data_IF_489457807831
#
_entry.id   IF_489457807831
#
_cell.length_a   1.000
_cell.length_b   1.000
_cell.length_c   1.000
_cell.angle_alpha   90.00
_cell.angle_beta   90.00
_cell.angle_gamma   90.00
#
_symmetry.space_group_name_H-M   'P 1'
#
loop_
_entity.id
_entity.type
_entity.pdbx_description
1 polymer ?
#
# COMPACT_ATOMS: atom_id res chain seq x y z
N UNK A 1 32.94 -40.21 18.04
CA UNK A 1 33.91 -38.66 17.90
C UNK A 1 33.39 -37.18 18.40
N UNK A 2 33.28 -36.53 19.01
CA UNK A 2 33.32 -35.27 19.27
C UNK A 2 33.51 -34.02 18.58
N UNK A 3 31.81 -33.79 18.11
CA UNK A 3 31.65 -32.64 16.83
C UNK A 3 32.34 -31.30 17.40
N UNK A 4 33.55 -31.26 16.65
CA UNK A 4 34.42 -29.58 17.01
C UNK A 4 33.22 -28.83 16.84
N UNK A 5 33.39 -27.90 18.21
CA UNK A 5 32.20 -27.07 18.31
C UNK A 5 32.36 -25.81 17.20
N UNK A 6 31.98 -25.24 16.26
CA UNK A 6 32.36 -24.70 15.36
C UNK A 6 32.06 -22.86 16.05
N UNK A 7 33.17 -22.23 16.20
CA UNK A 7 33.60 -21.12 16.69
C UNK A 7 32.66 -19.83 15.33
N UNK A 8 31.93 -19.04 15.69
CA UNK A 8 31.06 -18.08 15.01
C UNK A 8 32.39 -16.81 14.99
N UNK A 9 32.08 -16.59 14.00
CA UNK A 9 33.33 -14.66 14.10
C UNK A 9 32.42 -13.99 14.82
N UNK A 10 32.97 -12.56 15.21
CA UNK A 10 32.30 -11.39 15.87
C UNK A 10 32.18 -11.01 14.23
N UNK A 11 31.12 -10.12 14.71
CA UNK A 11 31.35 -8.93 13.60
C UNK A 11 31.92 -7.91 12.93
N UNK A 12 33.01 -8.00 14.01
CA UNK A 12 34.45 -7.13 13.55
C UNK A 12 35.45 -8.15 12.90
N UNK A 13 35.84 -9.68 13.21
CA UNK A 13 36.03 -10.79 12.88
C UNK A 13 35.12 -11.42 12.13
N UNK A 14 34.17 -11.53 10.57
CA UNK A 14 33.82 -12.35 10.54
C UNK A 14 34.37 -13.75 9.68
N UNK A 15 33.98 -15.07 10.55
CA UNK A 15 34.54 -16.13 9.99
C UNK A 15 33.00 -17.19 9.57
N UNK A 16 33.65 -17.38 8.08
CA UNK A 16 32.64 -18.30 7.20
C UNK A 16 32.33 -19.86 8.18
N UNK A 17 31.21 -20.04 8.18
CA UNK A 17 30.47 -21.31 8.25
C UNK A 17 30.74 -22.57 7.57
N UNK A 18 31.07 -22.02 6.27
CA UNK A 18 30.63 -22.75 4.99
C UNK A 18 32.34 -23.13 4.62
N UNK A 19 33.61 -22.09 4.30
CA UNK A 19 34.72 -22.34 4.56
C UNK A 19 35.60 -22.66 5.30
N UNK A 20 35.46 -21.76 6.55
CA UNK A 20 36.14 -21.76 6.93
C UNK A 20 36.83 -20.32 7.24
N UNK A 21 37.33 -19.61 6.66
CA UNK A 21 38.21 -18.42 6.47
C UNK A 21 37.22 -17.64 6.81
N UNK A 22 38.24 -16.49 7.34
CA UNK A 22 37.73 -15.12 7.92
C UNK A 22 37.50 -14.10 6.94
N UNK A 23 36.65 -12.45 7.41
CA UNK A 23 36.67 -11.57 5.89
C UNK A 23 35.12 -12.01 5.44
N UNK A 24 34.37 -12.90 5.45
CA UNK A 24 33.39 -13.12 5.18
C UNK A 24 32.24 -13.97 6.10
N UNK A 25 30.78 -13.83 5.57
CA UNK A 25 29.79 -14.71 6.53
C UNK A 25 29.36 -15.94 5.09
N UNK A 26 28.56 -16.66 6.00
CA UNK A 26 28.41 -17.84 5.67
C UNK A 26 27.29 -17.71 4.11
N UNK A 27 26.08 -16.73 4.38
CA UNK A 27 25.59 -16.20 3.49
C UNK A 27 26.17 -15.39 2.61
N UNK A 28 27.31 -15.46 2.57
CA UNK A 28 28.52 -14.35 1.19
C UNK A 28 29.74 -15.10 1.10
N UNK A 29 29.25 -16.69 1.41
CA UNK A 29 30.91 -17.12 0.95
C UNK A 29 30.85 -17.40 -0.62
N UNK A 30 32.32 -17.04 -1.17
CA UNK A 30 32.65 -17.25 -2.43
C UNK A 30 32.32 -18.96 -2.89
N UNK A 31 33.04 -19.42 -2.03
CA UNK A 31 32.72 -20.82 -2.64
C UNK A 31 31.93 -21.41 -2.28
N UNK A 32 30.58 -21.12 -1.87
CA UNK A 32 29.02 -21.73 -1.66
C UNK A 32 28.40 -21.22 -2.81
N UNK A 33 29.39 -19.69 -3.33
CA UNK A 33 28.15 -19.22 -4.61
C UNK A 33 28.88 -20.47 -5.68
N UNK A 34 30.30 -20.31 -5.77
CA UNK A 34 30.49 -21.10 -7.18
C UNK A 34 30.17 -22.73 -7.35
N UNK A 35 29.69 -23.31 -6.07
CA UNK A 35 28.84 -24.09 -5.78
C UNK A 35 28.00 -24.45 -6.52
N UNK A 36 26.86 -23.71 -6.20
CA UNK A 36 25.60 -23.27 -6.41
C UNK A 36 25.42 -22.81 -8.04
N UNK A 37 26.82 -22.01 -8.59
CA UNK A 37 26.39 -21.46 -9.80
C UNK A 37 27.10 -23.10 -11.02
N UNK A 38 28.01 -23.60 -10.14
CA UNK A 38 28.02 -24.95 -11.00
C UNK A 38 27.10 -25.75 -11.12
N UNK A 39 26.25 -26.13 -10.19
CA UNK A 39 25.04 -26.83 -10.07
C UNK A 39 24.44 -26.04 -10.81
N UNK A 40 23.87 -24.65 -11.03
CA UNK A 40 23.01 -24.46 -12.41
C UNK A 40 23.35 -24.44 -13.12
N UNK A 41 24.81 -24.54 -13.74
CA UNK A 41 25.13 -24.40 -15.10
C UNK A 41 24.91 -26.05 -15.66
N UNK A 42 25.14 -26.72 -14.89
CA UNK A 42 24.46 -28.09 -15.21
C UNK A 42 22.63 -28.55 -15.66
N UNK A 43 22.20 -27.61 -15.56
CA UNK A 43 20.90 -27.32 -16.31
C UNK A 43 20.49 -26.57 -16.94
N UNK A 44 19.61 -27.24 -18.03
CA UNK A 44 19.18 -26.28 -19.09
C UNK A 44 18.19 -25.00 -18.62
N UNK A 45 18.49 -24.20 -19.62
CA UNK A 45 18.00 -22.51 -18.89
C UNK A 45 16.31 -23.14 -18.86
N UNK A 46 15.08 -23.49 -19.66
CA UNK A 46 14.39 -23.87 -20.04
C UNK A 46 13.73 -24.36 -18.79
N UNK A 47 14.15 -25.59 -18.15
CA UNK A 47 13.99 -26.02 -17.10
C UNK A 47 14.79 -24.71 -15.52
N UNK A 48 15.36 -24.19 -15.57
CA UNK A 48 15.47 -23.10 -14.41
C UNK A 48 14.13 -22.18 -14.82
N UNK A 49 14.00 -21.81 -16.11
CA UNK A 49 13.15 -20.89 -16.01
C UNK A 49 11.59 -21.05 -15.69
N UNK A 50 11.03 -22.73 -16.22
CA UNK A 50 10.19 -23.13 -15.76
C UNK A 50 9.62 -23.82 -13.92
N UNK A 51 10.90 -23.55 -13.50
CA UNK A 51 10.86 -23.95 -12.15
C UNK A 51 10.89 -22.36 -11.36
N UNK A 52 11.14 -21.35 -11.63
CA UNK A 52 11.19 -20.06 -11.15
C UNK A 52 10.26 -19.76 -11.20
N UNK A 53 9.00 -19.62 -13.01
CA UNK A 53 8.01 -19.67 -12.82
C UNK A 53 7.17 -20.45 -12.04
N UNK A 54 6.93 -21.50 -11.53
CA UNK A 54 6.64 -22.60 -10.60
C UNK A 54 6.26 -22.31 -8.97
N UNK A 55 7.57 -20.80 -8.98
CA UNK A 55 7.62 -20.48 -7.40
C UNK A 55 8.29 -21.31 -6.68
N UNK A 56 8.71 -22.26 -6.62
CA UNK A 56 9.11 -23.54 -6.30
C UNK A 56 10.37 -23.01 -5.60
N UNK A 57 10.51 -23.78 -3.99
CA UNK A 57 12.17 -23.23 -3.97
C UNK A 57 13.16 -24.35 -4.27
N UNK A 58 14.52 -23.45 -4.93
CA UNK A 58 15.58 -25.11 -4.97
C UNK A 58 16.06 -25.15 -4.20
N UNK A 59 16.13 -26.46 -4.37
CA UNK A 59 17.14 -27.10 -3.21
C UNK A 59 17.98 -28.02 -3.73
N UNK A 60 19.53 -27.28 -3.64
CA UNK A 60 20.74 -28.20 -3.96
C UNK A 60 21.19 -29.35 -3.20
N UNK A 61 21.24 -30.74 -3.50
CA UNK A 61 21.18 -31.64 -3.03
C UNK A 61 22.52 -31.53 -2.52
N UNK A 62 23.41 -31.08 -2.95
CA UNK A 62 25.02 -31.37 -2.69
C UNK A 62 25.92 -30.09 -1.43
N UNK A 63 24.33 -29.62 -1.48
CA UNK A 63 24.18 -28.24 -0.14
C UNK A 63 23.91 -28.94 1.34
N UNK A 64 24.53 -29.18 2.10
CA UNK A 64 24.31 -29.77 4.01
C UNK A 64 23.17 -28.37 4.09
N UNK A 65 21.91 -28.85 4.23
CA UNK A 65 21.01 -28.05 4.86
C UNK A 65 21.18 -27.34 6.12
N UNK A 66 21.32 -26.26 6.52
CA UNK A 66 21.20 -25.74 7.64
C UNK A 66 20.22 -26.78 8.87
N UNK A 67 20.59 -27.44 10.08
CA UNK A 67 20.17 -28.12 10.76
C UNK A 67 18.89 -26.89 11.12
N UNK A 68 17.66 -27.20 11.39
CA UNK A 68 16.42 -26.69 11.64
C UNK A 68 16.66 -26.25 13.15
N UNK A 69 17.01 -25.27 13.68
CA UNK A 69 16.69 -25.33 15.08
C UNK A 69 15.23 -25.59 15.95
N UNK A 70 15.41 -26.71 16.22
CA UNK A 70 13.76 -26.79 17.00
C UNK A 70 14.19 -25.97 17.95
N UNK A 71 13.22 -25.24 17.87
CA UNK A 71 13.31 -24.26 19.30
C UNK A 71 12.65 -25.45 20.51
N UNK A 72 13.46 -25.74 21.26
CA UNK A 72 13.11 -26.22 22.53
C UNK A 72 12.34 -25.31 22.86
N UNK A 73 11.23 -25.89 22.88
CA UNK A 73 9.96 -25.02 24.16
C UNK A 73 10.43 -24.70 25.26
N UNK A 74 10.85 -23.83 26.05
CA UNK A 74 11.15 -23.97 27.40
C UNK A 74 9.42 -24.53 28.05
N UNK A 75 9.67 -26.05 28.10
CA UNK A 75 8.89 -26.36 28.93
C UNK A 75 9.70 -27.07 29.73
N UNK A 76 10.57 -25.55 30.69
CA UNK A 76 11.21 -25.98 32.11
C UNK A 76 9.74 -26.37 33.04
N UNK A 77 9.84 -27.86 32.95
CA UNK A 77 9.40 -28.45 34.27
C UNK A 77 10.01 -28.11 35.58
N UNK A 78 9.79 -27.41 36.11
CA UNK A 78 10.54 -26.85 37.66
C UNK A 78 10.78 -28.04 38.42
N UNK A 79 11.66 -29.10 37.90
CA UNK A 79 11.91 -30.29 39.10
C UNK A 79 12.22 -29.06 40.44
N UNK A 80 12.21 -29.03 41.31
CA UNK A 80 13.43 -28.50 42.35
C UNK A 80 13.50 -29.88 43.20
N UNK A 81 14.91 -30.02 42.86
CA UNK A 81 16.14 -30.67 43.49
C UNK A 81 17.03 -30.34 43.74
N UNK A 82 17.70 -29.85 45.10
CA UNK A 82 19.11 -29.52 45.48
C UNK A 82 19.89 -30.54 44.61
N UNK A 83 21.26 -30.35 44.49
CA UNK A 83 22.49 -30.52 44.70
C UNK A 83 23.65 -29.82 43.88
N UNK A 84 24.01 -28.80 44.24
CA UNK A 84 25.80 -28.72 44.66
C UNK A 84 26.33 -29.24 42.69
N UNK A 85 27.01 -28.30 42.15
CA UNK A 85 28.02 -27.93 42.06
C UNK A 85 28.50 -26.43 41.53
N UNK A 86 29.72 -26.03 41.74
CA UNK A 86 29.55 -24.32 41.95
C UNK A 86 30.47 -24.08 40.38
N UNK A 87 29.56 -23.07 39.51
CA UNK A 87 30.52 -22.58 38.48
C UNK A 87 30.73 -21.15 38.65
N UNK A 88 31.24 -20.31 38.15
CA UNK A 88 30.99 -18.75 38.13
C UNK A 88 30.57 -17.85 38.53
N UNK A 89 30.31 -17.03 39.48
CA UNK A 89 29.13 -16.62 39.90
C UNK A 89 27.84 -16.34 39.41
N UNK A 90 26.80 -16.11 39.10
CA UNK A 90 25.70 -16.43 38.61
C UNK A 90 25.68 -13.91 38.49
N UNK A 91 26.45 -13.69 39.60
CA UNK A 91 26.05 -12.08 39.19
C UNK A 91 27.01 -11.57 38.35
N UNK A 92 28.32 -11.96 37.89
CA UNK A 92 29.37 -11.12 36.67
C UNK A 92 28.67 -11.84 35.81
N UNK A 93 27.99 -12.84 35.40
CA UNK A 93 27.09 -13.25 34.06
C UNK A 93 25.86 -12.07 33.71
N UNK A 94 25.32 -11.77 34.98
CA UNK A 94 24.06 -11.11 34.68
C UNK A 94 24.55 -9.66 34.83
N UNK A 95 25.83 -8.84 35.03
CA UNK A 95 26.58 -7.71 34.87
C UNK A 95 26.88 -7.46 33.78
N UNK A 96 27.87 -8.75 33.14
CA UNK A 96 28.25 -8.44 31.44
C UNK A 96 27.23 -8.34 30.53
N UNK A 97 25.92 -8.96 30.74
CA UNK A 97 24.57 -9.12 29.95
C UNK A 97 23.83 -7.79 30.03
N UNK A 98 23.65 -7.02 31.45
CA UNK A 98 22.87 -5.72 31.50
C UNK A 98 24.04 -4.71 30.99
N UNK A 99 25.21 -4.43 30.91
CA UNK A 99 26.23 -4.04 30.39
C UNK A 99 26.52 -3.85 28.46
N UNK A 100 26.22 -5.22 28.11
CA UNK A 100 26.06 -5.43 26.79
C UNK A 100 24.21 -4.76 26.29
N UNK A 101 23.04 -4.98 26.83
CA UNK A 101 22.19 -4.43 26.98
C UNK A 101 21.79 -2.67 26.93
N UNK A 102 22.95 -2.34 28.01
CA UNK A 102 22.93 -1.15 27.64
C UNK A 102 23.74 -0.33 26.90
N UNK A 103 24.61 -1.07 26.58
CA UNK A 103 25.51 -0.50 25.14
C UNK A 103 24.71 -0.35 24.10
N UNK A 104 23.84 -1.41 23.98
CA UNK A 104 23.06 -1.46 22.63
C UNK A 104 22.03 -1.03 22.87
N UNK A 105 21.53 -0.78 24.45
CA UNK A 105 20.06 0.26 24.23
C UNK A 105 20.57 2.28 24.22
N UNK A 106 22.06 2.46 24.43
CA UNK A 106 22.22 3.71 24.40
C UNK A 106 22.43 4.28 22.71
N UNK A 107 23.19 2.66 22.11
CA UNK A 107 22.94 3.33 20.53
C UNK A 107 21.48 2.98 19.99
N UNK A 108 20.43 2.49 20.28
CA UNK A 108 19.34 2.63 19.92
C UNK A 108 19.04 4.61 20.32
N UNK A 109 18.71 4.84 19.59
CA UNK A 109 17.91 6.20 19.27
C UNK A 109 17.12 6.13 20.58
N UNK A 110 16.77 6.74 21.75
CA UNK A 110 16.09 7.15 22.35
C UNK A 110 14.54 7.00 21.61
N UNK A 111 14.00 6.04 22.61
CA UNK A 111 12.10 6.47 21.73
C UNK A 111 12.11 7.57 22.16
N UNK A 112 11.10 8.47 21.96
CA UNK A 112 11.08 9.55 22.43
C UNK A 112 10.02 9.44 23.56
N UNK A 113 10.87 9.78 24.76
CA UNK A 113 10.05 9.01 25.70
C UNK A 113 8.70 10.50 26.23
N UNK A 114 8.93 11.29 25.74
CA UNK A 114 7.56 12.39 25.19
C UNK A 114 6.00 12.34 24.67
N UNK A 115 6.27 10.72 24.74
CA UNK A 115 4.96 10.28 24.18
C UNK A 115 4.28 8.91 25.15
N UNK A 116 4.93 8.87 25.80
CA UNK A 116 4.13 7.38 26.90
C UNK A 116 3.05 7.71 28.00
N UNK A 117 3.03 9.41 28.52
CA UNK A 117 2.29 10.00 29.03
C UNK A 117 0.62 10.40 28.06
N UNK A 118 1.30 10.76 27.05
CA UNK A 118 0.16 10.99 25.99
C UNK A 118 -0.55 9.70 24.95
N UNK A 119 0.51 8.39 25.42
CA UNK A 119 -0.40 7.63 24.92
C UNK A 119 -1.91 6.89 25.83
N UNK A 120 -2.70 6.62 24.56
CA UNK A 120 -4.08 6.44 25.43
C UNK A 120 -4.00 4.91 26.80
N UNK A 121 -4.60 5.38 27.29
CA UNK A 121 -5.10 4.28 28.48
C UNK A 121 -5.61 3.63 28.22
N UNK A 122 -5.26 1.77 27.55
CA UNK A 122 -5.54 0.74 27.61
C UNK A 122 -6.64 0.13 28.19
N UNK A 123 -7.84 -0.09 28.39
CA UNK A 123 -8.62 -0.86 29.31
C UNK A 123 -9.81 -1.37 28.54
N UNK A 124 -10.39 -2.66 29.33
CA UNK A 124 -11.01 -3.50 28.91
C UNK A 124 -12.22 -3.11 28.02
N UNK A 125 -12.74 -2.10 28.78
CA UNK A 125 -14.66 -1.49 28.26
C UNK A 125 -13.87 -0.49 26.66
N UNK A 126 -12.45 0.42 26.63
CA UNK A 126 -12.07 0.67 25.40
C UNK A 126 -12.13 0.13 24.36
N UNK A 127 -11.22 -1.46 24.40
CA UNK A 127 -11.35 -2.32 23.42
C UNK A 127 -12.13 -3.21 23.02
N UNK A 128 -13.12 -3.37 24.12
CA UNK A 128 -14.57 -3.76 23.74
C UNK A 128 -15.47 -2.71 22.67
N UNK A 129 -15.65 -1.55 23.23
CA UNK A 129 -16.12 -0.55 22.05
C UNK A 129 -15.38 -0.73 20.88
N UNK A 130 -14.27 -0.38 21.27
CA UNK A 130 -13.76 0.21 19.74
C UNK A 130 -14.32 -1.73 19.05
N UNK A 131 -14.09 -2.41 19.38
CA UNK A 131 -14.26 -3.58 18.70
C UNK A 131 -16.14 -3.75 17.87
N UNK A 132 -17.12 -3.39 18.93
CA UNK A 132 -18.51 -2.97 18.72
C UNK A 132 -18.65 -2.07 17.39
N UNK A 133 -17.88 -0.77 17.87
CA UNK A 133 -17.83 0.18 16.75
C UNK A 133 -17.35 -0.33 15.24
N UNK A 134 -15.88 -1.16 15.36
CA UNK A 134 -15.57 -1.56 14.01
C UNK A 134 -16.52 -2.80 13.14
N UNK A 135 -16.89 -3.01 14.46
CA UNK A 135 -17.63 -4.55 14.12
C UNK A 135 -19.63 -3.90 12.79
N UNK A 136 -19.95 -2.52 14.16
CA UNK A 136 -20.80 -2.02 13.32
C UNK A 136 -20.71 -1.18 12.11
N UNK A 137 -19.45 -1.02 12.12
CA UNK A 137 -19.37 -0.15 10.86
C UNK A 137 -19.06 -0.90 9.95
N UNK A 138 -18.85 -2.03 9.95
CA UNK A 138 -18.20 -3.10 8.88
C UNK A 138 -17.15 -3.35 8.69
N UNK A 139 -15.69 -2.72 8.84
CA UNK A 139 -14.55 -2.81 8.96
C UNK A 139 -13.95 -4.07 9.58
N UNK A 140 -14.90 -4.69 10.86
CA UNK A 140 -14.57 -6.01 11.10
C UNK A 140 -15.76 -7.04 10.65
N UNK A 141 -16.02 -7.89 10.09
CA UNK A 141 -16.67 -8.91 10.47
C UNK A 141 -17.19 -9.82 11.41
N UNK A 142 -18.26 -10.04 11.78
CA UNK A 142 -18.37 -11.14 13.23
C UNK A 142 -18.67 -12.52 12.52
N UNK A 143 -17.91 -13.09 13.01
CA UNK A 143 -17.45 -14.56 12.21
C UNK A 143 -18.14 -15.52 13.37
N UNK A 144 -18.90 -16.16 12.82
CA UNK A 144 -19.79 -17.47 13.63
C UNK A 144 -19.15 -18.22 14.58
N UNK A 145 -19.78 -18.49 15.52
CA UNK A 145 -19.24 -19.10 16.90
C UNK A 145 -18.50 -20.28 16.14
N UNK A 146 -17.29 -20.68 16.78
CA UNK A 146 -16.24 -21.82 16.87
C UNK A 146 -15.55 -21.50 15.65
N UNK A 147 -15.78 -20.40 14.91
CA UNK A 147 -14.38 -19.87 13.38
C UNK A 147 -13.35 -18.91 14.17
N UNK A 148 -12.12 -19.19 14.08
CA UNK A 148 -11.24 -18.49 14.56
C UNK A 148 -10.39 -17.06 13.79
N UNK A 149 -11.34 -16.57 12.58
CA UNK A 149 -11.04 -15.52 11.51
C UNK A 149 -12.23 -14.39 11.83
N UNK A 150 -11.79 -13.33 12.57
CA UNK A 150 -12.30 -11.87 12.23
C UNK A 150 -11.21 -11.07 10.91
N UNK A 151 -12.26 -10.83 9.91
CA UNK A 151 -11.59 -10.50 8.95
C UNK A 151 -11.38 -8.86 9.00
N UNK A 152 -10.35 -8.05 9.06
CA UNK A 152 -10.48 -6.85 8.59
C UNK A 152 -11.29 -6.70 7.30
N UNK A 153 -12.51 -6.01 7.01
CA UNK A 153 -12.99 -5.86 5.16
C UNK A 153 -12.02 -5.35 4.30
N UNK A 154 -11.21 -5.82 3.67
CA UNK A 154 -10.67 -5.33 2.58
C UNK A 154 -10.71 -6.38 1.46
N UNK A 155 -11.72 -6.80 0.94
CA UNK A 155 -12.49 -7.65 0.28
C UNK A 155 -11.76 -7.72 -1.27
N UNK A 156 -10.90 -6.80 -1.45
CA UNK A 156 -10.02 -6.51 -2.18
C UNK A 156 -8.78 -6.90 -2.31
N UNK A 157 -8.16 -7.73 -1.25
CA UNK A 157 -7.33 -8.17 -1.09
C UNK A 157 -7.07 -10.00 -0.43
N UNK A 158 -6.57 -10.21 -1.52
CA UNK A 158 -6.73 -12.14 -1.64
C UNK A 158 -6.54 -12.63 -0.14
N UNK A 159 -6.12 -11.43 0.82
CA UNK A 159 -5.47 -12.08 2.06
C UNK A 159 -5.73 -11.01 3.36
N UNK A 160 -7.18 -10.96 4.18
CA UNK A 160 -7.20 -10.53 4.92
C UNK A 160 -6.18 -9.66 5.89
N UNK A 161 -6.72 -8.27 6.09
CA UNK A 161 -5.63 -7.11 6.92
C UNK A 161 -5.37 -8.09 8.31
N UNK A 162 -5.84 -8.94 8.98
CA UNK A 162 -5.83 -9.58 10.12
C UNK A 162 -6.99 -10.77 10.12
N UNK A 163 -6.76 -11.68 11.04
CA UNK A 163 -7.65 -13.06 11.72
C UNK A 163 -7.34 -12.76 13.24
N UNK A 164 -8.45 -12.82 13.73
CA UNK A 164 -8.93 -12.96 14.95
C UNK A 164 -8.85 -14.11 15.63
N UNK A 165 -7.98 -14.42 16.62
CA UNK A 165 -8.08 -16.08 17.44
C UNK A 165 -8.30 -15.85 18.88
N UNK A 166 -9.59 -16.42 19.39
CA UNK A 166 -9.76 -16.74 20.89
C UNK A 166 -9.61 -15.56 21.52
N UNK A 167 -10.65 -14.77 21.29
CA UNK A 167 -10.83 -13.59 22.07
C UNK A 167 -11.25 -14.28 23.98
N UNK A 168 -11.39 -15.17 24.39
CA UNK A 168 -11.85 -15.71 25.57
C UNK A 168 -10.52 -15.57 26.52
N UNK A 169 -9.72 -15.11 26.36
CA UNK A 169 -8.14 -14.54 26.86
C UNK A 169 -7.41 -13.70 27.20
N UNK A 170 -7.69 -12.62 27.83
CA UNK A 170 -7.54 -11.23 28.22
C UNK A 170 -5.99 -10.80 29.24
N UNK A 171 -5.03 -11.48 28.88
CA UNK A 171 -4.34 -11.85 29.95
C UNK A 171 -2.50 -11.28 28.90
N UNK A 172 -2.74 -10.57 27.95
CA UNK A 172 -1.34 -10.44 27.38
C UNK A 172 -1.46 -9.16 26.76
N UNK A 173 0.11 -8.74 26.53
CA UNK A 173 0.06 -7.35 25.44
C UNK A 173 -0.42 -7.72 24.08
N UNK A 174 0.47 -8.88 23.95
CA UNK A 174 -0.28 -9.64 22.71
C UNK A 174 -2.10 -9.88 22.53
N UNK A 175 -2.30 -10.18 23.47
CA UNK A 175 -3.89 -10.13 23.45
C UNK A 175 -4.29 -9.16 23.23
N UNK A 176 -4.13 -7.97 23.88
CA UNK A 176 -4.81 -6.18 22.85
C UNK A 176 -4.54 -6.48 21.42
N UNK A 177 -3.18 -7.00 21.21
CA UNK A 177 -3.23 -6.77 19.83
C UNK A 177 -3.94 -8.62 18.88
N UNK A 178 -5.39 -7.53 18.98
CA UNK A 178 -6.17 -8.71 18.60
C UNK A 178 -5.84 -9.48 16.76
N UNK A 179 -5.36 -8.17 16.29
CA UNK A 179 -4.42 -8.62 14.76
C UNK A 179 -3.59 -9.32 14.73
N UNK A 180 -2.99 -10.53 15.06
CA UNK A 180 -1.70 -11.17 14.39
C UNK A 180 -0.85 -10.72 13.76
N UNK A 181 -1.60 -10.07 12.35
CA UNK A 181 -1.07 -9.54 10.80
C UNK A 181 -0.62 -8.20 11.37
N UNK A 182 -1.63 -7.33 11.71
CA UNK A 182 -1.53 -6.25 12.13
C UNK A 182 -0.19 -5.87 13.03
N UNK A 183 0.14 -6.62 14.13
CA UNK A 183 0.29 -5.91 15.72
C UNK A 183 -0.07 -5.04 16.29
N UNK A 184 -1.21 -4.73 15.74
CA UNK A 184 -2.11 -3.05 16.75
C UNK A 184 -2.83 -3.61 17.39
N UNK A 185 -3.29 -3.02 19.19
CA UNK A 185 -4.28 -2.85 19.84
C UNK A 185 -5.59 -2.32 18.65
N UNK A 186 -6.49 -3.07 19.36
CA UNK A 186 -7.91 -2.62 18.56
C UNK A 186 -8.27 -1.07 18.97
N UNK A 187 -7.98 -0.55 19.19
CA UNK A 187 -8.62 0.21 20.17
C UNK A 187 -7.51 1.33 19.42
N UNK A 188 -6.39 1.05 19.16
CA UNK A 188 -5.53 2.22 18.39
C UNK A 188 -5.77 1.91 16.74
N UNK A 189 -6.63 0.50 16.28
CA UNK A 189 -6.55 0.81 14.82
C UNK A 189 -8.37 1.45 14.76
N UNK A 190 -8.97 1.89 15.72
CA UNK A 190 -10.07 2.86 15.68
C UNK A 190 -10.01 3.64 15.57
N UNK A 191 -8.89 4.37 16.66
CA UNK A 191 -7.93 5.83 16.49
C UNK A 191 -6.96 6.56 14.96
N UNK A 192 -6.65 5.43 14.65
CA UNK A 192 -5.96 5.59 13.40
C UNK A 192 -7.26 5.62 12.53
N UNK A 193 -8.33 4.74 12.22
CA UNK A 193 -9.49 4.80 11.37
C UNK A 193 -9.26 6.08 11.57
N UNK A 194 -10.73 6.55 12.48
CA UNK A 194 -10.92 7.99 12.66
C UNK A 194 -10.61 9.07 12.13
N UNK A 195 -8.74 8.82 12.81
CA UNK A 195 -8.17 9.99 12.30
C UNK A 195 -7.98 10.17 10.64
N UNK A 196 -7.93 8.87 9.96
CA UNK A 196 -7.70 8.72 8.85
C UNK A 196 -8.55 9.35 7.72
N UNK A 197 -10.39 8.83 8.33
CA UNK A 197 -11.24 9.09 7.87
C UNK A 197 -11.98 10.47 8.43
N UNK A 198 -11.41 11.57 9.15
CA UNK A 198 -12.00 12.94 9.66
C UNK A 198 -11.88 13.61 8.60
N UNK A 199 -11.21 13.63 7.29
CA UNK A 199 -11.20 14.69 6.44
C UNK A 199 -11.27 14.10 4.55
N UNK A 200 -11.46 15.17 3.76
CA UNK A 200 -10.79 14.73 2.68
C UNK A 200 -9.68 14.24 2.53
N UNK A 201 -8.69 15.10 2.99
CA UNK A 201 -6.91 14.81 3.02
C UNK A 201 -6.59 14.02 4.13
N UNK A 202 -6.33 12.87 3.93
CA UNK A 202 -5.75 12.13 4.57
C UNK A 202 -4.38 12.38 5.59
N UNK A 203 -4.33 12.25 6.62
CA UNK A 203 -2.86 12.49 7.36
C UNK A 203 -1.89 12.09 6.74
N UNK A 204 -0.56 12.37 6.84
CA UNK A 204 0.38 11.57 6.82
C UNK A 204 0.97 10.51 7.63
N UNK A 205 1.44 9.95 6.89
CA UNK A 205 2.03 8.13 7.83
C UNK A 205 2.84 8.99 8.93
N UNK A 206 3.63 10.28 8.46
CA UNK A 206 4.48 10.61 9.64
C UNK A 206 3.63 11.86 10.75
N UNK A 207 2.44 12.37 10.49
CA UNK A 207 1.17 13.04 11.25
C UNK A 207 0.60 11.70 12.14
N UNK A 208 0.37 10.89 11.92
CA UNK A 208 -0.59 9.31 12.57
C UNK A 208 0.29 9.15 13.44
N UNK A 209 2.04 8.79 12.80
CA UNK A 209 3.13 8.41 13.68
C UNK A 209 3.24 9.12 14.96
N UNK A 210 3.52 10.61 14.52
CA UNK A 210 3.72 11.43 15.55
C UNK A 210 2.30 11.57 16.96
N UNK A 211 1.22 11.52 16.12
CA UNK A 211 -0.20 11.48 16.93
C UNK A 211 -0.58 10.28 17.93
N UNK A 212 0.06 9.29 17.31
CA UNK A 212 -0.10 7.60 17.96
C UNK A 212 1.16 7.28 18.54
N UNK A 213 2.07 7.60 18.17
CA UNK A 213 3.31 7.20 19.46
C UNK A 213 4.20 6.14 18.44
N UNK A 214 3.63 6.03 16.94
CA UNK A 214 4.70 4.81 15.87
C UNK A 214 5.25 5.91 15.53
N UNK A 215 6.91 4.94 16.01
CA UNK A 215 8.33 5.44 15.09
C UNK A 215 8.21 5.56 13.22
N UNK A 216 8.59 6.07 13.05
CA UNK A 216 8.65 6.74 11.75
C UNK A 216 9.52 5.77 10.20
N UNK A 217 9.80 4.32 10.81
CA UNK A 217 10.26 3.16 10.19
C UNK A 217 9.43 2.52 9.23
N UNK A 218 10.26 1.86 8.23
CA UNK A 218 9.81 1.43 6.95
C UNK A 218 8.53 0.72 6.99
N UNK A 219 8.29 -0.18 8.20
CA UNK A 219 7.86 -1.51 8.27
C UNK A 219 6.91 -1.55 9.67
N UNK A 220 6.24 -0.22 10.02
CA UNK A 220 5.74 -0.54 11.08
C UNK A 220 3.90 -1.41 11.12
N UNK A 221 3.67 -1.65 12.09
CA UNK A 221 2.11 -1.84 11.83
C UNK A 221 1.43 -0.91 11.17
N UNK A 222 1.49 0.80 11.50
CA UNK A 222 0.59 1.90 11.20
C UNK A 222 0.59 1.89 9.79
N UNK A 223 1.80 1.81 9.30
CA UNK A 223 2.04 1.50 7.45
C UNK A 223 1.08 0.50 6.42
N UNK A 224 0.86 -0.45 7.24
CA UNK A 224 0.17 -1.77 6.99
C UNK A 224 -1.36 -1.44 6.89
N UNK A 225 -1.72 -0.52 7.99
CA UNK A 225 -3.23 -0.22 8.38
C UNK A 225 -3.11 0.98 7.40
N UNK A 226 -2.42 1.95 7.32
CA UNK A 226 -2.79 3.16 6.28
C UNK A 226 -3.08 2.43 4.61
N UNK A 227 -2.00 1.03 4.65
CA UNK A 227 -2.17 1.03 3.25
C UNK A 227 -3.33 0.18 3.26
N UNK A 228 -4.15 -0.51 3.98
CA UNK A 228 -5.40 -0.98 3.61
C UNK A 228 -5.82 -0.34 3.61
N UNK A 229 -6.43 1.02 4.07
CA UNK A 229 -7.55 2.06 4.00
C UNK A 229 -7.29 2.50 2.56
N UNK A 230 -6.04 2.75 2.06
CA UNK A 230 -5.98 3.61 0.84
C UNK A 230 -6.49 2.49 -0.17
N UNK A 231 -5.95 1.33 -0.13
CA UNK A 231 -6.91 -0.11 -0.55
C UNK A 231 -8.44 -0.31 -0.92
N UNK A 232 -8.80 -0.24 0.57
CA UNK A 232 -10.51 -0.14 0.37
C UNK A 232 -11.01 1.34 0.19
N UNK A 233 -10.45 2.09 0.21
CA UNK A 233 -11.15 3.52 -0.82
C UNK A 233 -10.95 3.97 -2.03
N UNK A 234 -9.56 3.08 -2.85
CA UNK A 234 -9.73 2.38 -4.00
C UNK A 234 -10.53 1.71 -4.56
N UNK A 235 -10.84 0.11 -4.24
CA UNK A 235 -11.75 -0.51 -4.46
C UNK A 235 -13.10 -0.09 -4.38
N UNK A 236 -12.88 1.10 -3.08
CA UNK A 236 -14.96 1.60 -3.55
C UNK A 236 -15.06 2.77 -4.40
N UNK A 237 -14.21 3.21 -4.72
CA UNK A 237 -13.96 4.28 -6.02
C UNK A 237 -14.27 3.27 -7.31
N UNK A 238 -13.52 2.11 -7.36
CA UNK A 238 -13.74 1.18 -8.59
C UNK A 238 -15.14 0.58 -8.91
N UNK A 239 -15.45 0.23 -7.31
CA UNK A 239 -16.79 -0.41 -7.18
C UNK A 239 -17.73 0.52 -7.89
N UNK A 240 -18.09 1.87 -7.33
CA UNK A 240 -18.64 3.12 -7.59
C UNK A 240 -18.70 3.63 -8.97
N UNK A 241 -17.55 3.42 -9.44
CA UNK A 241 -17.38 3.75 -10.59
C UNK A 241 -17.98 2.30 -11.85
N UNK A 242 -18.12 1.10 -11.85
CA UNK A 242 -18.10 0.05 -12.40
C UNK A 242 -19.86 0.16 -12.65
N UNK A 243 -20.39 0.78 -11.13
CA UNK A 243 -21.71 0.71 -11.20
C UNK A 243 -22.38 1.73 -11.76
N UNK A 244 -21.88 2.81 -12.60
CA UNK A 244 -22.64 4.16 -13.02
C UNK A 244 -22.13 4.48 -14.55
N UNK A 245 -23.31 4.80 -14.91
CA UNK A 245 -23.18 5.96 -15.92
C UNK A 245 -23.14 7.34 -15.81
N UNK A 246 -22.50 7.67 -16.57
CA UNK A 246 -22.55 9.16 -16.74
C UNK A 246 -23.34 9.65 -17.70
N UNK A 247 -23.90 10.96 -17.11
CA UNK A 247 -24.69 11.46 -18.32
C UNK A 247 -24.88 12.99 -17.92
N UNK A 248 -25.61 14.14 -18.84
CA UNK A 248 -25.59 15.45 -18.94
C UNK A 248 -24.19 15.92 -19.44
N UNK A 249 -24.00 17.32 -19.17
CA UNK A 249 -22.82 17.97 -19.34
C UNK A 249 -21.51 17.13 -18.94
N UNK A 250 -20.70 16.64 -19.88
CA UNK A 250 -19.69 15.33 -19.30
C UNK A 250 -18.10 16.54 -20.12
N UNK A 251 -17.41 17.15 -18.81
CA UNK A 251 -15.69 17.78 -19.35
C UNK A 251 -14.64 16.38 -19.25
N UNK A 252 -14.57 15.83 -20.26
CA UNK A 252 -12.95 15.07 -20.69
C UNK A 252 -12.09 15.73 -20.98
N UNK A 253 -10.86 15.30 -20.65
CA UNK A 253 -9.11 15.77 -20.45
C UNK A 253 -8.59 14.77 -20.09
N UNK A 254 -7.46 14.92 -20.36
CA UNK A 254 -6.15 14.01 -20.18
C UNK A 254 -5.18 14.37 -19.52
N UNK A 255 -4.35 14.06 -18.46
CA UNK A 255 -3.52 14.40 -17.95
C UNK A 255 -2.57 13.31 -17.32
N UNK A 256 -1.21 13.81 -17.27
CA UNK A 256 -0.19 13.17 -17.25
C UNK A 256 0.65 13.13 -15.49
N UNK A 257 0.82 11.80 -15.18
CA UNK A 257 1.21 12.34 -13.56
C UNK A 257 2.14 11.88 -13.51
N UNK A 258 3.70 12.10 -13.27
CA UNK A 258 4.97 11.56 -13.06
C UNK A 258 5.09 10.63 -12.63
N UNK A 259 5.65 9.19 -12.52
CA UNK A 259 5.71 7.94 -11.95
C UNK A 259 6.99 7.32 -11.60
N UNK A 260 7.95 7.76 -12.36
CA UNK A 260 9.23 7.64 -11.97
C UNK A 260 9.88 8.17 -13.28
N UNK A 261 11.48 8.29 -12.91
CA UNK A 261 12.53 8.61 -13.73
C UNK A 261 13.98 7.07 -13.40
N UNK A 262 14.63 6.63 -14.77
CA UNK A 262 14.98 5.57 -14.42
C UNK A 262 16.58 6.18 -13.93
N UNK A 263 17.41 5.35 -13.17
CA UNK A 263 18.67 6.33 -12.83
C UNK A 263 19.62 6.25 -14.05
N UNK A 264 20.05 7.07 -13.92
CA UNK A 264 21.11 7.73 -14.90
C UNK A 264 20.14 8.23 -16.61
N UNK A 265 19.49 7.71 -16.40
CA UNK A 265 18.10 8.63 -17.64
C UNK A 265 18.11 10.13 -17.62
N UNK A 266 17.84 10.37 -18.85
CA UNK A 266 17.43 12.01 -18.81
C UNK A 266 15.36 11.64 -19.39
N UNK A 267 15.12 10.30 -19.27
CA UNK A 267 13.59 10.16 -19.79
C UNK A 267 12.52 9.82 -18.13
N UNK A 268 11.94 10.82 -18.83
CA UNK A 268 10.76 10.76 -17.08
C UNK A 268 9.79 9.67 -17.64
N UNK A 269 8.96 9.31 -16.93
CA UNK A 269 7.97 8.23 -17.16
C UNK A 269 6.68 8.39 -16.17
N UNK A 270 5.53 8.25 -17.58
CA UNK A 270 4.05 9.38 -16.94
C UNK A 270 3.02 7.91 -17.02
N UNK A 271 2.71 8.12 -15.48
CA UNK A 271 1.02 7.37 -15.68
C UNK A 271 -0.08 8.85 -16.25
N UNK A 272 -0.26 7.90 -17.76
CA UNK A 272 -1.64 8.79 -18.54
C UNK A 272 -2.91 8.44 -17.65
N UNK A 273 -3.81 9.69 -17.93
CA UNK A 273 -5.05 9.39 -17.17
C UNK A 273 -6.07 10.27 -17.48
N UNK A 274 -7.19 9.25 -18.14
CA UNK A 274 -8.31 10.38 -18.78
C UNK A 274 -9.35 10.39 -17.67
N UNK A 275 -9.66 11.15 -17.44
CA UNK A 275 -11.00 12.00 -16.34
C UNK A 275 -12.46 11.95 -17.16
N UNK A 276 -13.58 11.57 -16.93
CA UNK A 276 -15.00 12.54 -17.26
C UNK A 276 -15.48 13.27 -15.92
N UNK A 277 -15.77 14.01 -16.30
CA UNK A 277 -16.47 14.50 -15.05
C UNK A 277 -17.76 15.32 -15.38
N UNK A 278 -19.11 14.76 -14.62
CA UNK A 278 -19.88 15.67 -14.79
C UNK A 278 -20.09 17.07 -14.22
N UNK A 279 -20.53 17.93 -14.69
CA UNK A 279 -20.73 19.32 -14.83
C UNK A 279 -21.58 19.80 -13.65
N UNK A 280 -22.50 18.85 -13.02
CA UNK A 280 -23.38 19.05 -12.52
C UNK A 280 -23.77 18.04 -10.91
N UNK A 281 -22.45 17.71 -10.75
CA UNK A 281 -22.38 16.23 -10.04
C UNK A 281 -20.61 16.38 -9.42
N UNK A 282 -20.49 15.90 -8.10
CA UNK A 282 -19.33 15.76 -7.58
C UNK A 282 -19.27 13.90 -8.03
N UNK A 283 -19.10 13.73 -9.50
CA UNK A 283 -18.76 12.34 -9.68
C UNK A 283 -17.74 12.84 -10.94
N UNK A 284 -16.56 11.77 -10.92
CA UNK A 284 -15.77 11.71 -12.03
C UNK A 284 -15.05 10.03 -12.15
N UNK A 285 -14.98 9.59 -13.16
CA UNK A 285 -14.32 8.05 -13.68
C UNK A 285 -13.42 9.25 -14.45
N UNK A 286 -12.10 7.82 -13.71
CA UNK A 286 -10.94 8.04 -13.84
C UNK A 286 -10.83 6.82 -14.75
N UNK A 287 -9.67 6.75 -16.16
CA UNK A 287 -9.34 5.35 -16.61
C UNK A 287 -7.87 5.60 -17.14
N UNK A 288 -7.14 4.91 -16.63
CA UNK A 288 -5.71 4.64 -17.15
C UNK A 288 -5.20 4.29 -18.22
N UNK A 289 -4.25 5.60 -19.14
CA UNK A 289 -4.37 4.83 -20.58
C UNK A 289 -3.06 4.43 -20.68
N UNK A 290 -2.10 4.05 -19.27
CA UNK A 290 -0.87 3.41 -19.55
C UNK A 290 0.75 4.09 -19.24
N UNK A 291 1.32 3.63 -19.55
CA UNK A 291 2.82 4.92 -19.19
C UNK A 291 3.23 5.04 -20.34
N UNK A 292 3.84 6.26 -19.99
CA UNK A 292 4.20 6.88 -21.49
C UNK A 292 5.67 7.13 -20.84
N UNK A 293 6.62 7.61 -22.09
CA UNK A 293 7.67 7.95 -21.70
C UNK A 293 7.77 9.24 -22.42
N UNK A 294 8.58 10.52 -21.86
CA UNK A 294 8.85 12.32 -22.49
C UNK A 294 10.32 12.16 -21.99
N UNK A 295 11.21 12.87 -22.98
CA UNK A 295 12.41 13.24 -22.65
C UNK A 295 12.31 14.18 -21.70
N UNK A 296 13.52 14.40 -21.01
CA UNK A 296 13.65 15.63 -19.80
C UNK A 296 13.29 17.02 -20.55
N UNK A 297 12.37 17.62 -19.65
CA UNK A 297 11.75 18.87 -19.95
C UNK A 297 10.55 19.05 -21.36
N UNK A 298 10.51 17.55 -21.98
CA UNK A 298 9.50 17.35 -23.42
C UNK A 298 8.24 17.41 -22.24
N UNK A 299 7.21 17.64 -22.95
CA UNK A 299 5.67 17.60 -22.74
C UNK A 299 5.23 16.29 -23.08
N UNK A 300 4.39 15.72 -21.89
CA UNK A 300 4.04 14.12 -22.10
C UNK A 300 3.06 14.56 -23.62
N UNK A 301 3.25 12.80 -24.70
CA UNK A 301 2.45 12.92 -26.17
C UNK A 301 1.12 13.14 -25.27
N UNK A 302 0.80 13.45 -26.47
CA UNK A 302 -1.16 14.08 -26.11
C UNK A 302 -2.03 12.40 -26.45
N UNK A 303 -2.91 12.69 -26.14
CA UNK A 303 -3.87 11.67 -26.15
C UNK A 303 -4.26 11.11 -27.67
N UNK A 304 -4.37 9.91 -27.88
CA UNK A 304 -4.39 9.37 -29.24
C UNK A 304 -6.18 8.34 -29.05
N UNK A 305 -6.82 8.56 -30.23
CA UNK A 305 -8.19 7.81 -30.54
C UNK A 305 -7.96 6.71 -29.75
N UNK A 306 -6.98 5.61 -30.26
CA UNK A 306 -6.24 4.30 -29.85
C UNK A 306 -6.70 4.19 -28.48
N UNK A 307 -5.78 4.92 -27.65
CA UNK A 307 -5.91 4.84 -26.29
C UNK A 307 -7.28 5.31 -25.54
N UNK A 308 -8.40 6.38 -26.09
CA UNK A 308 -9.62 6.55 -25.70
C UNK A 308 -10.21 5.15 -26.34
N UNK A 309 -10.19 4.78 -27.69
CA UNK A 309 -11.19 3.04 -27.35
C UNK A 309 -10.62 2.32 -26.55
N UNK A 310 -9.29 2.04 -25.96
CA UNK A 310 -8.67 1.45 -25.10
C UNK A 310 -8.91 0.91 -23.91
N UNK A 311 -9.40 2.07 -23.43
CA UNK A 311 -9.60 2.70 -22.17
C UNK A 311 -10.79 2.41 -21.34
N UNK A 312 -12.17 2.30 -22.53
CA UNK A 312 -13.23 1.75 -22.13
C UNK A 312 -14.31 3.25 -21.37
N UNK A 313 -13.86 4.24 -21.38
CA UNK A 313 -14.39 4.91 -21.18
C UNK A 313 -15.90 5.49 -21.75
N UNK A 314 -16.18 4.86 -23.08
CA UNK A 314 -17.68 5.20 -23.90
C UNK A 314 -18.54 4.67 -23.13
N UNK A 315 -18.05 3.62 -22.85
CA UNK A 315 -19.39 2.25 -22.04
C UNK A 315 -19.89 3.12 -20.93
N UNK A 316 -19.17 3.86 -20.04
CA UNK A 316 -19.67 4.81 -18.92
C UNK A 316 -20.25 6.02 -19.16
N UNK A 317 -20.46 6.31 -20.44
CA UNK A 317 -21.07 7.50 -20.68
C UNK A 317 -22.30 7.38 -21.70
N UNK A 318 -23.24 8.13 -21.27
CA UNK A 318 -24.93 7.87 -21.60
C UNK A 318 -24.97 8.99 -23.45
N UNK A 319 -25.30 7.72 -24.07
CA UNK A 319 -25.56 8.54 -25.57
C UNK A 319 -26.28 9.76 -25.74
N UNK A 320 -26.57 10.17 -24.47
CA UNK A 320 -27.56 11.83 -24.15
C UNK A 320 -26.15 12.29 -24.07
N UNK A 321 -25.33 12.07 -23.67
CA UNK A 321 -24.53 12.96 -23.11
C UNK A 321 -24.17 13.84 -24.11
N UNK A 322 -23.68 14.87 -23.25
CA UNK A 322 -22.83 16.45 -24.31
C UNK A 322 -21.55 16.30 -23.93
N UNK A 323 -20.56 15.62 -24.26
CA UNK A 323 -19.04 16.08 -24.20
C UNK A 323 -18.27 17.08 -24.31
N UNK A 324 -18.12 17.81 -23.66
CA UNK A 324 -16.55 18.89 -23.45
C UNK A 324 -15.27 18.64 -23.39
N UNK A 325 -14.28 19.12 -24.38
CA UNK A 325 -12.92 19.17 -24.30
C UNK A 325 -11.70 20.20 -24.71
N UNK A 326 -11.04 20.27 -24.29
CA UNK A 326 -10.03 21.13 -24.74
C UNK A 326 -9.36 21.54 -25.84
N UNK A 327 -9.72 20.44 -26.82
CA UNK A 327 -9.75 20.98 -28.39
C UNK A 327 -8.64 19.79 -28.56
N UNK A 328 -8.07 19.33 -27.88
CA UNK A 328 -7.02 18.16 -28.28
C UNK A 328 -7.70 16.99 -29.42
N UNK A 329 -6.95 17.05 -30.74
CA UNK A 329 -7.78 16.30 -31.86
C UNK A 329 -8.04 14.93 -31.63
N UNK A 330 -7.83 14.14 -30.97
CA UNK A 330 -8.51 12.94 -30.64
C UNK A 330 -9.86 12.48 -29.88
N UNK A 331 -10.15 13.72 -29.55
CA UNK A 331 -11.62 13.43 -28.84
C UNK A 331 -12.61 13.51 -30.14
N UNK A 332 -12.51 14.60 -31.01
CA UNK A 332 -13.89 14.89 -31.85
C UNK A 332 -13.93 13.70 -32.94
N UNK A 333 -12.58 12.99 -33.26
CA UNK A 333 -13.04 11.33 -34.05
C UNK A 333 -13.65 10.28 -33.19
N UNK A 334 -13.04 10.30 -32.04
CA UNK A 334 -14.01 9.13 -31.03
C UNK A 334 -15.17 9.48 -30.52
N UNK A 335 -15.84 10.90 -30.18
CA UNK A 335 -16.93 11.36 -29.87
C UNK A 335 -18.09 10.91 -31.30
N UNK A 336 -17.33 11.32 -32.38
CA UNK A 336 -18.02 10.88 -33.72
C UNK A 336 -18.38 8.80 -34.11
N UNK A 337 -17.65 8.32 -33.58
CA UNK A 337 -17.88 7.31 -33.43
C UNK A 337 -18.70 6.51 -32.41
N UNK A 338 -18.50 7.02 -31.01
CA UNK A 338 -19.48 6.67 -30.16
C UNK A 338 -21.31 7.49 -30.31
N UNK A 339 -21.40 8.42 -31.23
CA UNK A 339 -22.71 9.01 -31.63
C UNK A 339 -22.95 10.28 -30.13
N UNK A 340 -21.82 10.90 -29.52
CA UNK A 340 -21.80 11.86 -28.86
C UNK A 340 -21.55 13.05 -29.45
N UNK A 341 -22.24 13.88 -29.35
CA UNK A 341 -22.96 15.28 -28.95
C UNK A 341 -21.16 16.36 -28.43
N UNK A 342 -20.50 16.68 -29.18
CA UNK A 342 -19.10 16.98 -28.48
C UNK A 342 -19.28 18.67 -28.67
N UNK A 343 -18.75 19.36 -28.30
CA UNK A 343 -18.49 20.44 -28.14
C UNK A 343 -17.08 20.86 -27.51
N UNK A 344 -15.88 21.59 -28.11
CA UNK A 344 -14.49 22.32 -27.69
C UNK A 344 -14.24 23.38 -27.82
N UNK A 345 -13.14 23.85 -26.20
CA UNK A 345 -12.56 24.63 -26.35
C UNK A 345 -10.77 24.66 -26.88
N UNK A 346 -10.12 25.50 -27.47
CA UNK A 346 -9.04 25.26 -27.82
C UNK A 346 -8.03 26.09 -26.78
N UNK A 347 -7.60 25.06 -26.32
CA UNK A 347 -6.47 25.99 -25.82
C UNK A 347 -5.04 26.31 -25.93
N UNK A 348 -4.94 25.41 -26.98
CA UNK A 348 -3.32 26.27 -27.76
C UNK A 348 -3.56 27.41 -28.86
N UNK A 349 -5.12 27.69 -28.72
CA UNK A 349 -5.47 29.29 -29.18
C UNK A 349 -5.83 30.18 -28.72
N UNK A 350 -5.80 29.74 -27.65
CA UNK A 350 -6.35 30.95 -26.37
C UNK A 350 -7.25 30.76 -26.17
N UNK A 351 -8.32 29.90 -26.54
CA UNK A 351 -9.77 29.85 -26.39
C UNK A 351 -10.29 29.04 -24.91
N UNK A 352 -10.30 29.92 -23.58
CA UNK A 352 -10.57 29.29 -22.65
C UNK A 352 -12.00 28.62 -22.69
N UNK A 353 -12.80 29.37 -23.41
CA UNK A 353 -14.45 29.72 -23.13
C UNK A 353 -14.89 29.87 -24.07
N UNK A 354 -16.28 28.90 -24.70
CA UNK A 354 -16.59 29.51 -26.00
C UNK A 354 -18.15 29.15 -25.17
N UNK A 355 -19.24 29.95 -26.31
CA UNK A 355 -20.76 29.99 -26.24
C UNK A 355 -21.14 29.21 -27.06
N UNK A 356 -21.68 28.20 -27.52
CA UNK A 356 -21.44 27.41 -28.87
C UNK A 356 -23.93 27.43 -28.56
N UNK A 357 -24.31 27.17 -29.49
CA UNK A 357 -25.70 27.58 -29.69
C UNK A 357 -25.93 25.75 -29.80
N UNK A 358 -27.20 25.44 -29.37
CA UNK A 358 -27.67 24.22 -29.44
C UNK A 358 -29.30 24.13 -29.78
N UNK A 359 -29.35 24.85 -30.80
CA UNK A 359 -30.49 25.31 -30.96
C UNK A 359 -32.01 25.07 -30.34
N UNK A 360 -32.63 24.80 -30.11
CA UNK A 360 -33.92 24.86 -29.27
C UNK A 360 -33.58 24.70 -27.95
N UNK A 361 -32.41 24.22 -27.53
CA UNK A 361 -32.15 23.91 -26.25
C UNK A 361 -30.69 24.89 -25.06
N UNK A 362 -30.80 26.11 -26.28
CA UNK A 362 -30.11 26.80 -25.91
C UNK A 362 -28.99 27.33 -26.21
N UNK A 363 -28.06 28.28 -25.29
CA UNK A 363 -26.67 28.09 -25.53
C UNK A 363 -26.34 27.86 -24.00
N UNK A 364 -24.97 26.56 -24.87
CA UNK A 364 -24.42 26.52 -23.90
C UNK A 364 -22.78 27.24 -23.62
N UNK A 365 -22.32 27.27 -22.20
CA UNK A 365 -21.00 27.57 -22.17
C UNK A 365 -19.68 26.11 -22.25
N UNK A 366 -19.07 26.62 -23.11
CA UNK A 366 -18.20 25.00 -23.31
C UNK A 366 -16.75 25.48 -22.67
N UNK A 367 -16.00 24.72 -21.66
CA UNK A 367 -14.50 24.84 -21.18
C UNK A 367 -14.51 23.79 -19.94
N UNK A 368 -13.54 23.65 -20.01
CA UNK A 368 -12.79 22.46 -18.87
C UNK A 368 -12.49 22.96 -17.29
N UNK A 369 -12.42 24.16 -16.90
CA UNK A 369 -12.21 24.42 -15.83
C UNK A 369 -12.27 23.63 -14.69
N UNK A 370 -13.70 23.03 -15.16
CA UNK A 370 -13.77 21.94 -13.41
C UNK A 370 -12.98 20.77 -13.78
N UNK A 371 -12.90 20.28 -15.01
CA UNK A 371 -11.79 18.93 -14.90
C UNK A 371 -10.32 19.13 -14.50
N UNK A 372 -9.81 20.75 -14.97
CA UNK A 372 -8.60 21.22 -14.78
C UNK A 372 -8.06 21.05 -13.33
N UNK A 373 -9.75 21.64 -12.65
CA UNK A 373 -9.41 21.82 -11.22
C UNK A 373 -9.11 20.41 -10.54
N UNK A 374 -9.88 19.95 -11.21
CA UNK A 374 -10.15 18.45 -10.43
C UNK A 374 -8.53 17.92 -10.43
N UNK A 375 -7.84 17.99 -11.85
CA UNK A 375 -6.73 17.37 -11.79
C UNK A 375 -5.44 18.31 -10.77
N UNK A 376 -5.72 19.12 -10.95
CA UNK A 376 -4.81 20.01 -9.95
C UNK A 376 -4.71 19.83 -8.27
N UNK A 377 -6.09 19.04 -7.60
CA UNK A 377 -6.56 18.93 -6.69
C UNK A 377 -5.95 17.20 -6.76
N UNK A 378 -5.86 16.30 -7.58
CA UNK A 378 -5.86 14.57 -7.55
C UNK A 378 -4.16 14.85 -7.38
N UNK A 379 -3.83 15.61 -8.39
CA UNK A 379 -2.27 15.48 -8.46
C UNK A 379 -1.51 16.17 -7.10
N UNK A 380 -1.73 17.45 -6.54
CA UNK A 380 -1.76 17.28 -5.00
C UNK A 380 -1.79 15.89 -3.49
N UNK A 381 -2.89 15.46 -4.53
CA UNK A 381 -3.42 14.39 -3.34
C UNK A 381 -2.12 13.04 -3.42
N UNK A 382 -1.27 13.00 -4.48
CA UNK A 382 -0.35 12.33 -4.97
C UNK A 382 0.98 12.34 -4.15
N UNK A 383 1.07 11.56 -2.92
CA UNK A 383 2.66 11.93 -2.57
C UNK A 383 3.91 12.64 -3.42
N UNK A 384 4.69 13.35 -2.97
CA UNK A 384 5.66 13.63 -3.77
C UNK A 384 6.82 12.38 -3.84
N UNK A 385 7.18 12.09 -2.67
CA UNK A 385 8.56 10.77 -2.94
C UNK A 385 7.67 9.22 -3.38
N UNK A 386 6.88 9.18 -3.72
CA UNK A 386 6.22 8.49 -4.67
C UNK A 386 6.86 8.93 -6.38
N UNK A 387 7.13 10.27 -6.45
CA UNK A 387 7.52 9.46 -7.96
C UNK A 387 9.12 10.23 -8.20
N UNK A 388 9.87 9.62 -7.13
CA UNK A 388 11.51 9.82 -6.96
C UNK A 388 12.39 8.73 -6.98
N UNK A 389 11.84 7.94 -6.28
CA UNK A 389 12.46 7.07 -6.16
C UNK A 389 12.50 5.20 -7.32
N UNK A 390 13.39 5.08 -7.97
CA UNK A 390 14.07 3.67 -7.99
C UNK A 390 13.12 2.57 -8.65
N UNK A 391 12.42 3.11 -9.73
CA UNK A 391 11.76 1.89 -10.44
C UNK A 391 10.15 1.93 -10.85
N UNK A 392 9.37 1.50 -11.24
CA UNK A 392 8.10 1.63 -11.74
C UNK A 392 7.30 1.61 -10.25
N UNK A 393 6.48 2.91 -10.14
CA UNK A 393 5.71 3.54 -9.21
C UNK A 393 4.26 2.89 -9.06
N UNK A 394 4.05 1.82 -8.77
CA UNK A 394 2.48 0.97 -9.14
C UNK A 394 1.35 1.79 -8.13
N UNK A 395 1.69 2.50 -7.14
CA UNK A 395 0.63 3.04 -6.70
C UNK A 395 0.03 4.18 -6.89
N UNK A 396 0.09 5.02 -8.15
CA UNK A 396 0.04 6.38 -8.39
C UNK A 396 -1.61 6.09 -8.60
N UNK A 397 -2.17 5.31 -9.17
CA UNK A 397 -3.76 4.73 -9.55
C UNK A 397 -4.46 4.46 -8.13
N UNK A 398 -3.73 4.26 -7.31
CA UNK A 398 -4.51 3.86 -6.11
C UNK A 398 -4.68 4.94 -5.09
N UNK A 399 -3.35 5.92 -5.47
CA UNK A 399 -3.61 7.25 -4.67
C UNK A 399 -4.68 8.45 -5.34
N UNK A 400 -5.23 7.88 -6.54
CA UNK A 400 -5.98 8.46 -7.42
C UNK A 400 -7.29 7.91 -7.50
N UNK A 401 -7.73 7.03 -7.04
CA UNK A 401 -8.66 6.22 -7.08
C UNK A 401 -9.23 6.45 -5.39
N UNK A 402 -7.86 6.63 -4.25
CA UNK A 402 -8.43 6.98 -2.99
C UNK A 402 -8.94 8.40 -3.09
N UNK A 403 -8.26 9.28 -3.73
CA UNK A 403 -8.89 10.92 -3.80
C UNK A 403 -10.24 11.19 -4.61
N UNK A 404 -10.72 9.43 -5.41
CA UNK A 404 -11.92 9.81 -6.30
C UNK A 404 -12.75 9.57 -5.37
N UNK A 405 -13.03 8.69 -4.18
CA UNK A 405 -13.88 8.07 -3.45
C UNK A 405 -13.75 9.51 -2.75
N UNK A 406 -13.09 9.68 -2.07
CA UNK A 406 -13.03 11.15 -1.17
C UNK A 406 -13.53 12.09 -1.42
N UNK A 407 -13.22 12.45 -2.86
CA UNK A 407 -13.93 13.80 -3.73
C UNK A 407 -15.53 13.13 -3.94
N UNK A 408 -15.76 12.51 -4.74
CA UNK A 408 -17.27 11.89 -4.19
C UNK A 408 -18.01 11.71 -3.06
N UNK A 409 -17.55 11.62 -2.02
CA UNK A 409 -17.94 10.88 -0.83
C UNK A 409 -18.66 12.15 0.26
N UNK A 410 -17.39 13.36 -0.21
CA UNK A 410 -17.54 14.90 0.16
C UNK A 410 -18.71 15.27 1.49
N UNK A 411 -17.98 15.83 2.81
CA UNK A 411 -19.11 15.93 3.48
C UNK A 411 -19.92 14.47 4.34
N UNK A 412 -19.47 13.23 3.82
CA UNK A 412 -19.95 12.38 3.84
C UNK A 412 -19.56 11.28 5.55
N UNK A 413 -19.80 10.31 6.36
CA UNK A 413 -18.78 9.58 7.27
C UNK A 413 -18.21 8.63 6.76
N UNK A 414 -17.03 9.38 6.24
CA UNK A 414 -16.10 8.47 5.09
C UNK A 414 -15.44 6.84 6.10
N UNK A 415 -15.59 6.56 7.05
CA UNK A 415 -15.35 5.72 7.69
C UNK A 415 -16.37 4.53 7.48
N UNK A 416 -17.52 5.18 7.78
CA UNK A 416 -18.63 4.21 8.09
C UNK A 416 -19.07 3.66 6.13
N UNK A 417 -19.37 5.03 5.50
CA UNK A 417 -19.59 4.83 3.66
C UNK A 417 -18.59 3.71 3.48
N UNK A 418 -17.58 4.43 3.41
CA UNK A 418 -16.26 3.07 3.08
C UNK A 418 -16.35 1.52 3.31
N UNK A 419 -16.91 1.36 4.86
CA UNK A 419 -17.31 0.09 4.88
C UNK A 419 -18.15 -0.79 4.76
N UNK A 420 -19.41 0.12 4.72
CA UNK A 420 -20.45 -0.36 3.01
C UNK A 420 -20.13 -0.43 2.26
N UNK A 421 -19.61 0.50 1.44
CA UNK A 421 -19.19 -0.27 -0.20
C UNK A 421 -18.54 -0.97 0.07
N UNK A 422 -17.98 -1.55 0.90
CA UNK A 422 -17.02 -2.61 0.48
C UNK A 422 -17.93 -4.18 0.88
N UNK A 423 -19.04 -3.97 1.46
CA UNK A 423 -19.78 -4.86 1.86
C UNK A 423 -20.98 -5.42 0.49
N UNK A 424 -21.24 -4.12 -0.07
CA UNK A 424 -21.61 -4.40 -1.58
C UNK A 424 -20.92 -5.13 -2.51
N UNK A 425 -21.60 -6.65 -2.14
CA UNK A 425 -21.18 -7.61 -3.03
C UNK A 425 -21.49 -7.42 -4.87
#
# INVERSE_FOLDING_TARGET
MKSAQMVRGTKTHPRCQHCGKDGHYATTCPTLAQKVLKSLASHSLKSLQEHVAAGKQLRLASVETKKKRTLKRASGRRTWNQTSKVGPSKKKRQESSKTKHAASDSMRRTRPMKAIQNQPHFNAKKTYAAYNTLVSSGWIQKVKPGSSAVVVACGCVATPVAVLRNLLRWKDVLSFSLLPVLRMPLYHVLLVAQAWFESSKPPSLSELGARFGYASQRQTCLRRLVRAFLVAEASCAEKSQASRTLSGHLEIDGTSIKKWRPANSTTNYYQQILGVTCRESRRINMYAFGNVAAKNFGKPPTESVTKLEACGAAKDISRNSVVISDGCPAYAPWCKKHHFQHFSCNHSKGVWVKRARRGRLGVLKVHTGKIDSLWNLAKQFVPSNLQTKAGQNKDVMLYLRCWQWRYECHNGKLLSKTASKLKDR
#
